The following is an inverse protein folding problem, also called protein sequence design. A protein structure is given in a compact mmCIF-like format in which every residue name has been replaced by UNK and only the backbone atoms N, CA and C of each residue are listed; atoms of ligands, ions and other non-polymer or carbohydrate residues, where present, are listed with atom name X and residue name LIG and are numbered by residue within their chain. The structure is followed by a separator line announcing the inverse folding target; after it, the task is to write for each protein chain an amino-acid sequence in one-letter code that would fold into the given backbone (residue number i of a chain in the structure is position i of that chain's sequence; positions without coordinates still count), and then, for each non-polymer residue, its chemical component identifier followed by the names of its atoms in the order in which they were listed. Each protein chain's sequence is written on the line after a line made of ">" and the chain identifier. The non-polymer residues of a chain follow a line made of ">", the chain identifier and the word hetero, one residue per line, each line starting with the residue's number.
data_IF_273430833161
#
_entry.id   IF_273430833161
#
_cell.length_a   1.000
_cell.length_b   1.000
_cell.length_c   1.000
_cell.angle_alpha   90.00
_cell.angle_beta   90.00
_cell.angle_gamma   90.00
#
_symmetry.space_group_name_H-M   'P 1'
#
loop_
_entity.id
_entity.type
_entity.pdbx_description
1 polymer ?
#
# COMPACT_ATOMS: atom_id res chain seq x y z
N UNK A 1 7.32 8.18 28.10
CA UNK A 1 6.78 8.25 27.23
C UNK A 1 6.21 7.06 25.77
N UNK A 2 5.19 6.31 26.15
CA UNK A 2 4.24 5.64 25.29
C UNK A 2 4.60 5.86 24.24
N UNK A 3 4.51 5.10 22.72
CA UNK A 3 4.25 5.25 21.28
C UNK A 3 4.38 3.88 20.68
N UNK A 4 2.85 4.25 20.62
CA UNK A 4 1.91 3.13 19.77
C UNK A 4 2.54 3.17 17.93
N UNK A 5 3.17 2.29 17.56
CA UNK A 5 3.72 2.16 16.66
C UNK A 5 2.91 0.99 15.56
N UNK A 6 1.80 1.13 14.34
CA UNK A 6 1.32 0.19 13.61
C UNK A 6 2.53 0.20 12.32
N UNK A 7 3.66 -1.01 12.39
CA UNK A 7 4.11 -0.72 11.49
C UNK A 7 4.59 -2.66 11.32
N UNK A 8 4.41 -2.97 9.99
CA UNK A 8 4.50 -4.58 9.91
C UNK A 8 5.87 -5.38 9.97
N UNK A 9 6.23 -6.67 10.51
CA UNK A 9 7.50 -7.03 11.30
C UNK A 9 8.61 -7.40 9.95
N UNK A 10 8.78 -6.20 9.81
CA UNK A 10 10.10 -6.10 8.09
C UNK A 10 11.11 -6.21 8.98
N UNK A 11 12.22 -6.52 7.67
CA UNK A 11 13.71 -6.42 8.15
C UNK A 11 14.18 -5.08 8.91
N UNK A 12 14.25 -4.18 8.60
CA UNK A 12 14.04 -2.75 9.19
C UNK A 12 13.58 -2.99 10.29
N UNK A 13 12.27 -3.22 10.68
CA UNK A 13 12.09 -2.75 11.90
C UNK A 13 11.72 -4.13 13.23
N UNK A 14 12.44 -5.38 12.56
CA UNK A 14 12.00 -6.83 13.35
C UNK A 14 12.91 -6.52 14.33
N UNK A 15 14.00 -5.65 14.91
CA UNK A 15 14.69 -6.03 16.15
C UNK A 15 13.85 -4.97 17.10
N UNK A 16 13.48 -3.89 16.57
CA UNK A 16 12.42 -3.02 17.30
C UNK A 16 11.30 -3.98 18.20
N UNK A 17 10.21 -4.70 17.37
CA UNK A 17 9.52 -5.13 16.72
C UNK A 17 9.56 -6.28 18.19
N UNK A 18 10.83 -6.67 18.26
CA UNK A 18 11.05 -8.30 18.86
C UNK A 18 11.40 -7.80 20.56
N UNK A 19 12.15 -6.38 20.03
CA UNK A 19 12.46 -5.47 21.45
C UNK A 19 13.85 -6.11 21.69
N UNK A 20 14.49 -6.61 21.37
CA UNK A 20 16.26 -6.81 21.05
C UNK A 20 16.73 -4.97 21.03
N UNK A 21 16.33 -4.30 20.36
CA UNK A 21 17.24 -2.60 20.61
C UNK A 21 15.69 -1.41 21.22
N UNK A 22 15.84 -1.23 21.94
CA UNK A 22 15.36 0.04 22.28
C UNK A 22 15.42 1.19 22.32
N UNK A 23 14.38 2.43 22.02
CA UNK A 23 14.48 3.74 21.75
C UNK A 23 14.73 4.69 23.10
N UNK A 24 16.13 4.97 23.46
CA UNK A 24 16.17 5.73 24.54
C UNK A 24 15.00 6.79 24.64
N UNK A 25 14.33 7.00 26.18
CA UNK A 25 13.58 7.61 26.69
C UNK A 25 12.03 7.21 25.98
N UNK A 26 12.14 6.13 25.37
CA UNK A 26 10.50 6.48 24.70
C UNK A 26 10.30 4.53 25.06
N UNK A 27 9.14 4.32 25.25
CA UNK A 27 8.12 2.62 25.46
C UNK A 27 7.41 2.22 24.31
N UNK A 28 8.27 2.00 23.28
CA UNK A 28 7.52 1.76 21.89
C UNK A 28 6.72 0.37 21.89
N UNK A 29 6.25 0.59 21.68
CA UNK A 29 4.87 -0.67 21.51
C UNK A 29 4.14 -0.87 19.87
N UNK A 30 4.24 -2.07 19.87
CA UNK A 30 4.10 -2.78 18.55
C UNK A 30 2.24 -3.66 18.52
N UNK A 31 1.50 -2.95 18.44
CA UNK A 31 0.09 -3.89 19.09
C UNK A 31 0.34 -5.00 17.72
N UNK A 32 -0.83 -5.87 18.06
CA UNK A 32 -0.22 -7.39 17.57
C UNK A 32 -0.72 -7.21 16.33
N UNK A 33 -0.02 -7.54 15.22
CA UNK A 33 -0.47 -7.30 13.71
C UNK A 33 -0.75 -8.40 13.04
N UNK A 34 -2.56 -8.23 12.38
CA UNK A 34 -3.00 -9.29 11.67
C UNK A 34 -2.68 -8.50 10.52
N UNK A 35 -3.67 -9.18 9.33
CA UNK A 35 -3.07 -8.31 7.66
C UNK A 35 -3.44 -7.11 7.42
N UNK A 36 -2.39 -6.47 6.72
CA UNK A 36 -1.98 -5.35 6.85
C UNK A 36 -3.58 -4.85 5.97
N UNK A 37 -4.05 -4.58 5.60
CA UNK A 37 -5.32 -4.27 4.70
C UNK A 37 -6.23 -4.11 6.02
N UNK A 38 -6.88 -4.48 6.91
CA UNK A 38 -7.43 -4.39 8.26
C UNK A 38 -7.37 -3.21 8.69
N UNK A 39 -6.00 -3.19 9.18
CA UNK A 39 -5.40 -2.41 9.87
C UNK A 39 -5.54 -0.60 9.64
N UNK A 40 -5.09 -0.62 7.95
CA UNK A 40 -5.23 0.82 7.34
C UNK A 40 -6.50 1.65 7.44
N UNK A 41 -7.48 0.42 7.27
CA UNK A 41 -8.86 0.61 7.59
C UNK A 41 -9.32 1.18 8.81
N UNK A 42 -8.67 0.45 10.27
CA UNK A 42 -8.68 1.11 11.39
C UNK A 42 -7.88 2.22 11.34
N UNK A 43 -6.99 2.61 11.77
CA UNK A 43 -6.17 4.05 11.23
C UNK A 43 -6.83 4.89 10.32
N UNK A 44 -7.42 4.31 9.22
CA UNK A 44 -8.19 5.64 8.81
C UNK A 44 -9.24 5.95 9.44
N UNK A 45 -9.70 4.89 10.26
CA UNK A 45 -11.27 5.40 11.37
C UNK A 45 -10.69 6.05 12.31
N UNK A 46 -9.75 5.65 13.23
CA UNK A 46 -9.53 5.51 14.45
C UNK A 46 -8.51 6.70 14.70
N UNK A 47 -7.21 7.02 13.88
CA UNK A 47 -6.48 7.52 14.39
C UNK A 47 -5.77 7.06 16.12
N UNK A 48 -6.27 5.78 16.50
CA UNK A 48 -5.65 5.17 17.30
C UNK A 48 -4.24 4.96 17.82
N UNK A 49 -3.64 5.01 16.73
CA UNK A 49 -1.86 4.93 16.65
C UNK A 49 -0.95 6.06 16.40
N UNK A 50 0.24 6.01 16.87
CA UNK A 50 1.49 7.67 17.37
C UNK A 50 1.93 7.46 16.20
N UNK A 51 1.78 6.38 15.23
CA UNK A 51 2.74 6.20 13.92
C UNK A 51 1.87 4.98 12.87
N UNK A 52 2.01 4.87 12.03
CA UNK A 52 1.96 4.27 10.63
C UNK A 52 2.89 3.92 9.57
N UNK A 53 3.21 2.82 9.41
CA UNK A 53 3.92 2.73 7.75
C UNK A 53 2.83 2.31 6.89
N UNK A 54 2.73 3.90 6.44
CA UNK A 54 1.25 3.44 5.06
C UNK A 54 2.02 3.70 4.00
N UNK A 55 0.62 2.93 3.14
CA UNK A 55 0.82 2.88 1.58
C UNK A 55 0.85 4.45 1.10
N UNK A 56 1.75 5.12 0.33
CA UNK A 56 1.83 6.74 0.06
C UNK A 56 0.29 6.86 -0.69
N UNK A 57 -0.09 6.08 -1.68
CA UNK A 57 -1.35 6.44 -2.05
C UNK A 57 -2.58 6.94 -1.01
N UNK A 58 -2.53 5.87 0.51
CA UNK A 58 -3.27 6.79 1.26
C UNK A 58 -3.26 7.65 2.36
N UNK A 59 -1.72 8.02 2.25
CA UNK A 59 -1.09 9.15 2.93
C UNK A 59 -1.82 9.97 1.99
N UNK A 60 -1.47 10.51 0.74
CA UNK A 60 -2.18 11.20 -0.06
C UNK A 60 -4.11 11.64 0.35
N UNK A 61 -4.83 10.03 -0.06
CA UNK A 61 -5.82 10.14 0.35
C UNK A 61 -6.24 10.77 1.38
N UNK A 62 -5.66 10.44 2.58
CA UNK A 62 -5.92 11.08 4.29
C UNK A 62 -5.51 12.23 4.27
N UNK A 63 -4.95 13.22 3.48
CA UNK A 63 -4.24 14.47 3.94
C UNK A 63 -5.44 15.32 2.47
N UNK A 64 -6.09 14.54 1.17
CA UNK A 64 -6.88 15.36 0.75
C UNK A 64 -8.41 15.62 1.68
N UNK A 65 -8.41 14.08 2.49
CA UNK A 65 -9.64 14.09 3.26
C UNK A 65 -9.81 14.97 4.59
N UNK A 66 -8.76 15.81 4.73
CA UNK A 66 -8.16 16.64 5.85
C UNK A 66 -8.04 15.92 7.23
N UNK A 67 -7.13 14.45 7.21
CA UNK A 67 -7.01 13.81 8.77
C UNK A 67 -5.90 14.21 8.63
N UNK A 68 -5.34 14.85 10.45
CA UNK A 68 -4.40 15.13 10.45
C UNK A 68 -3.14 14.38 10.70
N UNK A 69 -2.80 14.06 9.96
CA UNK A 69 -1.80 12.77 9.22
C UNK A 69 -0.25 13.97 8.93
N UNK A 70 0.99 13.54 9.41
CA UNK A 70 2.12 14.06 9.06
C UNK A 70 3.11 12.66 8.73
N UNK A 71 3.58 13.25 7.11
CA UNK A 71 4.65 11.95 7.12
C UNK A 71 5.99 12.44 7.56
N UNK A 72 6.65 11.55 7.60
CA UNK A 72 8.61 11.55 7.83
C UNK A 72 8.40 10.99 7.24
N UNK A 73 10.21 11.29 7.04
CA UNK A 73 11.06 10.66 5.42
C UNK A 73 12.02 9.23 6.08
N UNK A 74 10.66 8.49 6.58
CA UNK A 74 11.12 6.88 7.30
C UNK A 74 10.69 5.99 6.06
N UNK A 75 11.01 5.10 5.38
CA UNK A 75 10.65 4.17 4.28
C UNK A 75 11.09 2.49 4.88
N UNK A 76 10.14 2.43 5.71
CA UNK A 76 10.51 0.69 6.04
C UNK A 76 10.23 -0.47 5.35
N UNK A 77 9.11 0.34 4.28
CA UNK A 77 8.83 -0.74 3.14
C UNK A 77 9.67 -0.31 1.45
N UNK A 78 10.63 -1.11 0.92
CA UNK A 78 10.98 -0.63 0.11
C UNK A 78 10.78 -2.19 -1.08
N UNK A 79 10.34 -1.86 -2.15
CA UNK A 79 9.82 -3.25 -3.23
C UNK A 79 10.16 -2.40 -4.68
N UNK A 80 9.73 -3.32 -5.57
CA UNK A 80 9.40 -2.54 -6.92
C UNK A 80 8.65 -3.54 -7.20
N UNK A 81 7.44 -1.98 -7.28
CA UNK A 81 5.95 -1.94 -7.43
C UNK A 81 5.77 -2.02 -9.06
N UNK A 82 6.16 -2.59 -10.16
CA UNK A 82 6.83 -3.53 -11.31
C UNK A 82 6.52 -4.66 -11.31
N UNK A 83 6.79 -5.64 -10.47
CA UNK A 83 7.41 -6.97 -10.29
C UNK A 83 5.60 -7.98 -10.30
N UNK A 84 4.59 -7.11 -10.17
CA UNK A 84 3.17 -7.84 -10.24
C UNK A 84 2.14 -7.58 -10.87
N UNK A 85 2.37 -6.78 -12.06
CA UNK A 85 1.50 -7.47 -13.06
C UNK A 85 1.79 -8.60 -13.96
N UNK A 86 0.34 -9.75 -13.54
CA UNK A 86 0.72 -10.79 -14.19
C UNK A 86 -1.03 -11.08 -15.46
N UNK A 87 -0.46 -11.68 -16.35
CA UNK A 87 -1.14 -11.39 -17.67
C UNK A 87 -1.45 -12.98 -17.92
N UNK A 88 -3.00 -13.60 -18.48
CA UNK A 88 -3.38 -14.45 -18.54
C UNK A 88 -3.28 -15.01 -20.28
N UNK A 89 -2.17 -16.06 -20.20
CA UNK A 89 -1.84 -16.20 -21.46
C UNK A 89 -2.53 -16.53 -22.54
N UNK A 90 -4.02 -17.09 -21.86
CA UNK A 90 -5.40 -17.21 -23.15
C UNK A 90 -5.99 -15.57 -23.63
N UNK A 91 -5.28 -14.89 -22.79
CA UNK A 91 -6.02 -13.86 -23.17
C UNK A 91 -5.93 -12.79 -24.41
N UNK A 92 -4.55 -13.49 -25.10
CA UNK A 92 -4.10 -12.77 -25.73
C UNK A 92 -3.43 -11.72 -26.09
N UNK A 93 -3.26 -10.99 -24.54
CA UNK A 93 -2.19 -9.69 -24.36
C UNK A 93 -0.96 -9.87 -24.85
N UNK A 94 -0.61 -9.31 -25.68
CA UNK A 94 1.12 -9.18 -26.25
C UNK A 94 1.16 -7.76 -25.92
N UNK A 95 0.82 -6.68 -26.13
CA UNK A 95 1.06 -5.27 -25.66
C UNK A 95 0.00 -4.54 -24.46
N UNK A 96 0.33 -3.19 -24.28
CA UNK A 96 -0.79 -2.18 -23.44
C UNK A 96 -1.69 -2.06 -24.13
N UNK A 97 -1.60 -2.38 -25.77
CA UNK A 97 -3.01 -1.80 -26.08
C UNK A 97 -3.97 -3.25 -26.24
N UNK A 98 -3.12 -3.88 -26.07
CA UNK A 98 -4.45 -5.20 -25.98
C UNK A 98 -5.21 -4.98 -24.84
N UNK A 99 -4.97 -4.36 -23.53
CA UNK A 99 -5.79 -3.74 -22.44
C UNK A 99 -7.17 -3.19 -22.84
N UNK A 100 -7.06 -2.74 -23.40
CA UNK A 100 -8.19 -1.72 -23.95
C UNK A 100 -9.54 -3.25 -24.00
N UNK A 101 -11.01 -2.49 -23.10
CA UNK A 101 -11.84 -3.15 -23.26
C UNK A 101 -11.21 -4.50 -21.96
N UNK A 102 -10.36 -4.84 -21.36
CA UNK A 102 -9.63 -6.10 -21.12
C UNK A 102 -10.55 -5.59 -19.03
N UNK A 103 -10.45 -6.63 -18.61
CA UNK A 103 -10.75 -6.60 -17.27
C UNK A 103 -9.57 -6.81 -16.55
N UNK A 104 -8.94 -5.75 -15.52
CA UNK A 104 -8.12 -6.35 -14.65
C UNK A 104 -8.59 -5.93 -13.10
N UNK A 105 -7.59 -7.37 -13.19
CA UNK A 105 -8.01 -7.18 -11.11
C UNK A 105 -6.77 -6.51 -10.45
N UNK A 106 -7.50 -5.99 -9.82
CA UNK A 106 -6.67 -5.23 -8.64
C UNK A 106 -7.12 -5.61 -7.35
N UNK A 107 -6.52 -5.38 -5.88
CA UNK A 107 -7.07 -5.94 -4.50
C UNK A 107 -7.27 -4.86 -4.40
N UNK A 108 -7.40 -3.44 -4.31
CA UNK A 108 -7.82 -2.23 -4.51
C UNK A 108 -7.35 -1.09 -5.14
N UNK A 109 -8.94 -0.36 -5.94
CA UNK A 109 -8.22 0.85 -6.43
C UNK A 109 -7.30 1.65 -6.27
N UNK A 110 -7.10 2.09 -4.38
CA UNK A 110 -6.23 3.13 -3.93
C UNK A 110 -5.14 2.50 -3.17
N UNK A 111 -5.04 0.98 -4.00
CA UNK A 111 -3.87 0.51 -3.48
C UNK A 111 -2.61 0.97 -4.20
N UNK A 112 -1.18 0.95 -3.43
CA UNK A 112 -0.14 1.47 -4.56
C UNK A 112 0.43 0.79 -5.82
N UNK A 113 0.11 -0.88 -5.50
CA UNK A 113 0.87 -1.73 -6.89
C UNK A 113 -0.67 -1.41 -7.86
N UNK A 114 -1.52 -0.93 -7.21
CA UNK A 114 -2.79 -0.34 -8.75
C UNK A 114 -2.22 0.84 -9.17
N UNK A 115 -2.13 1.72 -8.15
CA UNK A 115 -1.85 3.07 -8.39
C UNK A 115 -0.36 3.22 -9.46
N UNK A 116 0.48 2.72 -9.02
CA UNK A 116 2.16 2.72 -9.72
C UNK A 116 1.65 2.07 -11.05
N UNK A 117 0.78 1.07 -11.14
CA UNK A 117 0.69 0.45 -12.44
C UNK A 117 -0.27 1.24 -13.54
N UNK A 118 -1.62 2.07 -12.98
CA UNK A 118 -2.43 3.28 -13.58
C UNK A 118 -0.98 4.62 -13.82
N UNK A 119 -0.24 4.78 -13.00
CA UNK A 119 0.70 5.83 -13.32
C UNK A 119 1.89 5.44 -14.79
N UNK A 120 2.27 4.22 -14.39
CA UNK A 120 2.97 3.57 -15.26
C UNK A 120 2.45 3.89 -16.47
N UNK A 121 0.93 3.20 -16.95
CA UNK A 121 0.37 3.13 -18.10
C UNK A 121 -0.42 4.77 -19.06
N UNK A 122 -0.39 5.26 -17.75
CA UNK A 122 -0.12 6.98 -18.75
C UNK A 122 1.06 7.17 -18.94
N UNK A 123 1.98 7.45 -18.05
CA UNK A 123 3.19 8.52 -18.05
C UNK A 123 3.97 7.62 -19.57
N UNK A 124 4.26 5.99 -19.26
CA UNK A 124 5.06 5.68 -19.99
C UNK A 124 4.36 5.15 -21.40
N UNK A 125 2.96 5.22 -21.30
CA UNK A 125 2.72 4.78 -22.52
C UNK A 125 1.24 5.37 -23.12
N UNK A 126 1.36 6.24 -22.96
CA UNK A 126 0.09 7.63 -23.09
C UNK A 126 -1.44 6.67 -23.05
N UNK A 127 -1.39 5.06 -22.26
CA UNK A 127 -2.44 4.81 -22.48
C UNK A 127 -3.77 5.16 -21.58
N UNK A 128 -4.66 5.41 -22.50
CA UNK A 128 -6.23 5.62 -21.89
C UNK A 128 -7.35 4.61 -20.48
N UNK A 129 -6.27 4.56 -19.26
CA UNK A 129 -6.35 3.51 -18.47
C UNK A 129 -8.31 3.53 -17.93
N UNK A 130 -8.89 5.05 -18.56
CA UNK A 130 -10.92 4.74 -18.72
C UNK A 130 -11.00 3.35 -19.33
N UNK A 131 -10.32 3.18 -20.34
CA UNK A 131 -10.93 1.77 -21.69
C UNK A 131 -10.37 0.73 -20.42
N UNK A 132 -9.75 0.81 -19.56
CA UNK A 132 -9.76 -0.30 -18.52
C UNK A 132 -10.87 -0.60 -17.84
N UNK A 133 -11.22 -1.84 -17.81
CA UNK A 133 -12.46 -2.68 -16.87
C UNK A 133 -11.44 -2.83 -15.47
N UNK A 134 -11.72 -1.76 -14.78
CA UNK A 134 -10.95 -2.03 -13.27
C UNK A 134 -12.23 -2.81 -12.41
N UNK A 135 -11.86 -3.87 -12.06
CA UNK A 135 -12.55 -5.22 -10.89
C UNK A 135 -11.45 -5.41 -9.93
N UNK A 136 -12.21 -4.61 -8.60
CA UNK A 136 -11.46 -4.66 -7.47
C UNK A 136 -11.86 -6.00 -6.84
N UNK A 137 -11.01 -6.58 -6.12
CA UNK A 137 -11.58 -8.39 -5.57
C UNK A 137 -10.07 -8.63 -4.34
N UNK A 138 -10.82 -9.33 -3.43
CA UNK A 138 -9.71 -10.04 -2.52
C UNK A 138 -9.27 -11.14 -2.95
N UNK A 139 -7.71 -11.19 -2.74
CA UNK A 139 -6.98 -12.40 -3.39
C UNK A 139 -7.40 -14.00 -2.98
N UNK A 140 -8.49 -14.43 -2.53
CA UNK A 140 -8.32 -15.25 -1.98
C UNK A 140 -10.19 -15.80 -1.99
N UNK A 141 -10.92 -14.68 -2.89
CA UNK A 141 -12.47 -14.96 -3.39
C UNK A 141 -12.82 -15.64 -4.62
#
# INVERSE_FOLDING_TARGET
>A
MTINVMSGNRYATAQLVKGNVTVKGFDVKFPEQGTVAPLFNSFFHNLDQDAVDLPLSNYIIARDLGKPVTAVPAFPTRFQPLMGPMVNRRAGIKTVDDLVGKKVGVQGFAFNPATYLRSMLVQMYDFPIEKIVWVEGEPNS
#
